data_IF_775033123475
#
_entry.id   IF_775033123475
#
_cell.length_a   1.000
_cell.length_b   1.000
_cell.length_c   1.000
_cell.angle_alpha   90.00
_cell.angle_beta   90.00
_cell.angle_gamma   90.00
#
_symmetry.space_group_name_H-M   'P 1'
#
loop_
_entity.id
_entity.type
_entity.pdbx_description
1 polymer ?
#
# COMPACT_ATOMS: atom_id res chain seq x y z
N UNK A 1 -31.38 -1.15 20.40
CA UNK A 1 -30.89 -2.42 21.47
C UNK A 1 -29.12 -2.82 21.03
N UNK A 2 -28.60 -2.08 21.64
CA UNK A 2 -27.14 -2.24 20.56
C UNK A 2 -26.73 -3.83 21.85
N UNK A 3 -26.68 -5.27 21.01
CA UNK A 3 -25.42 -5.99 21.87
C UNK A 3 -23.93 -5.65 21.21
N UNK A 4 -23.02 -5.03 21.77
CA UNK A 4 -22.07 -5.33 21.82
C UNK A 4 -21.04 -6.39 21.80
N UNK A 5 -20.62 -7.20 21.03
CA UNK A 5 -19.46 -8.31 21.05
C UNK A 5 -17.99 -7.80 21.55
N UNK A 6 -18.17 -7.95 23.00
CA UNK A 6 -16.73 -8.28 23.80
C UNK A 6 -15.97 -9.32 22.92
N UNK A 7 -15.52 -8.92 22.33
CA UNK A 7 -14.26 -10.38 22.14
C UNK A 7 -13.15 -10.43 23.03
N UNK A 8 -13.64 -10.68 24.24
CA UNK A 8 -12.25 -11.01 25.18
C UNK A 8 -11.53 -12.19 24.56
N UNK A 9 -9.92 -11.93 23.98
CA UNK A 9 -9.09 -12.60 23.82
C UNK A 9 -8.82 -13.55 25.31
N UNK A 10 -9.13 -14.41 24.83
CA UNK A 10 -8.23 -15.32 26.35
C UNK A 10 -7.09 -15.31 25.78
N UNK A 11 -5.78 -14.75 26.46
CA UNK A 11 -4.41 -15.16 26.02
C UNK A 11 -4.26 -16.85 27.00
N UNK A 12 -4.84 -17.58 26.51
CA UNK A 12 -4.58 -18.84 26.81
C UNK A 12 -2.58 -18.92 27.35
N UNK A 13 -2.78 -19.23 28.23
CA UNK A 13 -1.33 -19.46 29.76
C UNK A 13 -0.47 -19.67 28.69
N UNK A 14 0.83 -18.73 27.67
CA UNK A 14 2.15 -18.55 27.09
C UNK A 14 2.91 -18.74 28.35
N UNK A 15 4.05 -19.98 27.96
CA UNK A 15 4.49 -20.75 28.54
C UNK A 15 5.77 -19.70 29.49
N UNK A 16 6.26 -19.48 30.33
CA UNK A 16 7.52 -18.39 30.64
C UNK A 16 8.81 -18.33 29.89
N UNK A 17 8.86 -19.24 29.09
CA UNK A 17 9.83 -19.62 28.33
C UNK A 17 9.48 -18.52 26.80
N UNK A 18 7.86 -18.15 26.45
CA UNK A 18 7.86 -17.76 25.45
C UNK A 18 7.23 -16.17 25.74
N UNK A 19 7.63 -15.81 27.08
CA UNK A 19 7.04 -14.39 28.01
C UNK A 19 8.71 -14.07 27.39
N UNK A 20 9.80 -14.50 27.86
CA UNK A 20 10.92 -13.95 27.88
C UNK A 20 11.83 -13.50 26.73
N UNK A 21 10.91 -14.09 24.96
CA UNK A 21 11.06 -13.72 23.68
C UNK A 21 10.36 -12.71 23.46
N UNK A 22 10.14 -12.17 23.86
CA UNK A 22 8.66 -10.66 23.89
C UNK A 22 9.67 -9.54 24.75
N UNK A 23 10.55 -9.67 25.35
CA UNK A 23 10.85 -8.62 26.53
C UNK A 23 12.60 -8.03 25.78
N UNK A 24 12.59 -7.20 25.61
CA UNK A 24 13.87 -6.34 25.15
C UNK A 24 15.12 -6.65 26.56
N UNK A 25 15.84 -7.01 26.72
CA UNK A 25 16.70 -7.23 27.64
C UNK A 25 17.41 -6.06 28.05
N UNK A 26 17.22 -4.36 27.61
CA UNK A 26 18.00 -3.49 27.51
C UNK A 26 16.78 -2.80 28.35
N UNK A 27 15.60 -2.72 28.23
CA UNK A 27 14.86 -1.84 28.90
C UNK A 27 13.25 -2.45 29.32
N UNK A 28 13.36 -4.18 29.18
CA UNK A 28 12.34 -4.93 29.89
C UNK A 28 10.79 -4.53 29.02
N UNK A 29 10.90 -3.89 27.69
CA UNK A 29 9.91 -3.15 27.36
C UNK A 29 9.23 -4.45 26.20
N UNK A 30 8.35 -4.22 25.60
CA UNK A 30 7.74 -5.49 24.53
C UNK A 30 8.83 -4.98 23.15
N UNK A 31 9.22 -6.00 23.11
CA UNK A 31 9.99 -6.26 21.74
C UNK A 31 9.70 -7.37 20.90
N UNK A 32 9.47 -7.42 19.69
CA UNK A 32 9.53 -8.75 18.70
C UNK A 32 10.64 -8.97 17.68
N UNK A 33 11.85 -8.39 18.23
CA UNK A 33 13.08 -8.57 17.49
C UNK A 33 13.98 -9.78 17.56
N UNK A 34 13.81 -10.59 18.29
CA UNK A 34 13.96 -12.00 18.17
C UNK A 34 13.33 -12.45 17.70
N UNK A 35 11.47 -12.86 17.81
CA UNK A 35 10.74 -13.58 17.34
C UNK A 35 10.87 -12.95 16.20
N UNK A 36 10.95 -12.14 15.49
CA UNK A 36 11.05 -11.86 13.87
C UNK A 36 12.04 -11.78 13.04
N UNK A 37 13.56 -11.96 13.65
CA UNK A 37 14.93 -12.37 13.38
C UNK A 37 14.85 -13.69 12.93
N UNK A 38 14.67 -14.20 14.30
CA UNK A 38 14.31 -16.11 14.20
C UNK A 38 13.57 -16.58 12.84
N UNK A 39 12.22 -15.83 12.98
CA UNK A 39 11.48 -16.41 12.20
C UNK A 39 11.31 -16.71 10.94
N UNK A 40 10.99 -18.02 10.59
CA UNK A 40 10.39 -18.75 9.45
C UNK A 40 9.38 -19.94 9.68
N UNK A 41 9.11 -20.66 8.21
CA UNK A 41 7.57 -21.03 8.42
C UNK A 41 6.66 -20.22 8.26
N UNK A 42 5.60 -20.75 8.61
CA UNK A 42 4.41 -19.90 8.16
C UNK A 42 3.84 -18.94 9.25
N UNK A 43 3.40 -17.44 8.86
CA UNK A 43 2.79 -17.07 10.28
C UNK A 43 1.47 -16.49 10.29
N UNK A 44 0.91 -16.61 10.61
CA UNK A 44 -0.76 -16.06 10.72
C UNK A 44 -0.42 -14.74 11.04
N UNK A 45 -1.38 -13.88 9.95
CA UNK A 45 -0.74 -12.43 10.10
C UNK A 45 -2.54 -11.79 10.16
N UNK A 46 -3.30 -11.31 10.71
CA UNK A 46 -4.41 -10.83 11.80
C UNK A 46 -4.39 -9.32 10.09
N UNK A 47 -5.53 -8.88 9.74
CA UNK A 47 -5.64 -7.57 9.06
C UNK A 47 -6.42 -7.13 9.41
N UNK A 48 -6.55 -5.76 9.48
CA UNK A 48 -7.42 -4.81 9.42
C UNK A 48 -7.57 -3.68 8.68
N UNK A 49 -8.84 -3.58 8.27
CA UNK A 49 -9.07 -2.51 6.84
C UNK A 49 -9.93 -1.40 7.45
N UNK A 50 -9.37 -0.18 6.84
CA UNK A 50 -9.84 0.80 7.20
C UNK A 50 -9.70 2.42 6.15
N UNK A 51 -9.48 1.56 5.09
CA UNK A 51 -9.55 1.98 4.06
C UNK A 51 -11.36 2.88 4.03
N UNK A 52 -11.17 3.93 3.54
CA UNK A 52 -12.63 4.58 3.59
C UNK A 52 -13.58 4.42 2.13
N UNK A 53 -12.60 4.28 1.17
CA UNK A 53 -13.06 3.81 0.21
C UNK A 53 -13.98 2.91 -0.15
N UNK A 54 -13.39 1.76 0.86
CA UNK A 54 -14.41 -0.20 1.35
C UNK A 54 -15.11 -0.17 2.09
N UNK A 55 -14.51 0.91 3.26
CA UNK A 55 -15.53 0.86 4.63
C UNK A 55 -14.48 0.24 5.72
N UNK A 56 -15.14 -0.24 6.73
CA UNK A 56 -14.17 -1.20 7.95
C UNK A 56 -14.07 -2.60 7.54
N UNK A 57 -13.29 -3.25 7.82
CA UNK A 57 -13.25 -4.40 7.48
C UNK A 57 -12.01 -5.53 8.29
N UNK A 58 -12.14 -6.63 7.82
CA UNK A 58 -10.86 -7.62 8.60
C UNK A 58 -10.68 -8.77 7.49
N UNK A 59 -9.30 -9.40 8.09
CA UNK A 59 -8.83 -10.62 7.05
C UNK A 59 -7.60 -11.26 8.00
N UNK A 60 -7.23 -12.46 7.21
CA UNK A 60 -6.34 -13.47 7.67
C UNK A 60 -5.24 -13.12 6.56
N UNK A 61 -4.22 -13.18 6.75
CA UNK A 61 -3.41 -13.65 6.08
C UNK A 61 -2.36 -14.68 6.80
N UNK A 62 -1.70 -15.31 5.50
CA UNK A 62 -0.66 -16.35 6.15
C UNK A 62 0.59 -16.35 5.26
N UNK A 63 1.99 -16.02 5.96
CA UNK A 63 2.68 -15.28 5.88
C UNK A 63 3.54 -16.65 5.61
N UNK A 64 4.39 -17.01 4.59
CA UNK A 64 5.55 -17.90 4.34
C UNK A 64 7.14 -17.30 4.19
N UNK A 65 7.90 -17.63 5.35
CA UNK A 65 9.06 -16.99 5.44
C UNK A 65 10.01 -18.04 5.14
N UNK A 66 10.71 -18.21 4.35
CA UNK A 66 11.70 -19.27 3.45
C UNK A 66 13.13 -19.13 4.42
N UNK A 67 13.76 -18.18 4.23
CA UNK A 67 14.97 -18.39 4.70
C UNK A 67 14.52 -16.86 6.07
N UNK A 68 15.06 -17.10 7.37
CA UNK A 68 15.14 -16.00 8.54
C UNK A 68 16.11 -15.20 8.17
N UNK A 69 15.83 -13.48 8.84
CA UNK A 69 16.57 -12.66 8.71
C UNK A 69 17.94 -13.00 9.26
N UNK A 70 18.18 -13.81 10.35
CA UNK A 70 19.70 -14.13 10.41
C UNK A 70 20.37 -15.17 10.07
N UNK A 71 19.80 -15.84 9.45
CA UNK A 71 20.46 -17.11 8.17
C UNK A 71 20.78 -16.01 7.12
N UNK A 72 20.07 -14.84 6.82
CA UNK A 72 20.39 -14.00 5.11
C UNK A 72 21.32 -12.98 5.64
N UNK A 73 21.65 -12.92 7.12
CA UNK A 73 22.91 -11.66 7.29
C UNK A 73 23.74 -12.53 7.47
N UNK A 74 23.92 -13.84 7.91
CA UNK A 74 24.59 -14.97 7.83
C UNK A 74 25.55 -15.24 6.24
N UNK A 75 24.47 -15.25 5.27
CA UNK A 75 24.91 -15.49 3.87
C UNK A 75 25.69 -14.36 3.38
N UNK A 76 25.01 -13.11 3.91
CA UNK A 76 25.69 -12.27 3.05
C UNK A 76 27.22 -11.33 3.61
N UNK A 77 27.43 -12.34 4.73
CA UNK A 77 28.95 -11.86 4.94
C UNK A 77 29.66 -10.92 5.41
N UNK A 78 30.98 -10.55 5.09
CA UNK A 78 31.38 -9.00 4.69
C UNK A 78 30.80 -8.14 3.35
N UNK A 79 30.10 -8.32 2.99
CA UNK A 79 29.70 -7.73 1.87
C UNK A 79 29.06 -6.53 1.98
N UNK A 80 28.17 -6.32 3.32
CA UNK A 80 27.50 -5.44 3.59
C UNK A 80 25.90 -5.29 3.01
N UNK A 81 25.67 -6.21 1.99
CA UNK A 81 24.27 -6.02 1.62
C UNK A 81 23.23 -7.24 1.99
N UNK A 82 22.29 -6.84 2.76
CA UNK A 82 21.42 -7.83 3.38
C UNK A 82 20.12 -7.56 2.29
N UNK A 83 19.89 -8.99 1.45
CA UNK A 83 19.03 -9.34 0.71
C UNK A 83 17.35 -9.32 1.47
N UNK A 84 16.87 -8.37 1.37
CA UNK A 84 15.58 -8.59 2.08
C UNK A 84 15.16 -10.37 1.90
N UNK A 85 14.55 -11.20 2.63
CA UNK A 85 14.06 -13.04 3.09
C UNK A 85 13.16 -12.83 1.77
N UNK A 86 12.88 -14.27 1.18
CA UNK A 86 12.05 -14.78 0.31
C UNK A 86 10.65 -15.52 1.16
N UNK A 87 9.78 -14.01 0.60
CA UNK A 87 8.50 -14.34 1.47
C UNK A 87 7.19 -14.42 0.74
N UNK A 88 6.62 -15.43 0.81
CA UNK A 88 5.11 -16.10 0.57
C UNK A 88 4.30 -15.75 0.90
N UNK A 89 2.67 -15.32 0.75
CA UNK A 89 1.60 -14.96 1.40
C UNK A 89 0.33 -15.34 0.69
N UNK A 90 -0.27 -15.62 1.39
CA UNK A 90 -1.82 -15.91 1.03
C UNK A 90 -2.79 -14.70 2.10
N UNK A 91 -4.26 -14.14 1.54
CA UNK A 91 -4.63 -13.37 2.01
C UNK A 91 -6.36 -13.65 1.70
N UNK A 92 -7.24 -13.33 3.04
CA UNK A 92 -8.56 -12.96 2.79
C UNK A 92 -9.22 -12.01 3.51
N UNK A 93 -9.83 -11.59 2.72
CA UNK A 93 -10.04 -10.09 3.42
C UNK A 93 -11.58 -10.13 3.34
N UNK A 94 -12.93 -9.28 4.31
CA UNK A 94 -14.13 -8.44 3.77
C UNK A 94 -13.92 -7.40 4.60
N UNK A 95 -15.02 -6.47 4.36
CA UNK A 95 -15.48 -5.31 4.52
C UNK A 95 -16.83 -5.25 4.72
N UNK A 96 -17.44 -3.90 5.30
CA UNK A 96 -18.46 -3.65 5.94
C UNK A 96 -19.45 -3.46 4.52
N UNK A 97 -18.92 -2.85 3.30
CA UNK A 97 -19.72 -2.73 2.55
C UNK A 97 -19.95 -3.71 1.06
N UNK A 98 -19.17 -4.92 2.04
CA UNK A 98 -19.90 -6.74 0.97
C UNK A 98 -18.30 -6.04 0.37
N UNK A 99 -17.58 -5.90 -0.03
CA UNK A 99 -16.32 -5.91 -0.54
C UNK A 99 -15.30 -7.06 -0.05
N UNK A 100 -14.64 -8.14 -0.46
CA UNK A 100 -14.05 -9.03 -0.12
C UNK A 100 -13.09 -9.89 -1.39
N UNK A 101 -11.97 -10.24 -0.57
CA UNK A 101 -10.90 -10.55 -1.83
C UNK A 101 -10.21 -11.71 -1.12
N UNK A 102 -9.82 -12.36 -2.01
CA UNK A 102 -8.37 -13.19 -2.05
C UNK A 102 -7.23 -13.03 -2.99
N UNK A 103 -6.47 -13.64 -2.48
CA UNK A 103 -4.61 -12.78 -2.81
C UNK A 103 -3.71 -13.75 -2.39
N UNK A 104 -2.86 -14.59 -3.04
CA UNK A 104 -1.59 -14.90 -2.82
C UNK A 104 -0.59 -14.50 -3.91
N UNK A 105 0.50 -14.12 -3.46
CA UNK A 105 2.02 -13.92 -4.00
C UNK A 105 3.26 -14.03 -3.52
N UNK A 106 4.07 -13.00 -3.29
CA UNK A 106 5.33 -14.04 -2.79
C UNK A 106 6.48 -12.78 -3.83
N UNK A 107 7.48 -12.31 -3.34
CA UNK A 107 8.80 -11.91 -3.04
C UNK A 107 9.93 -12.71 -3.41
N UNK A 108 10.98 -12.95 -3.88
CA UNK A 108 12.40 -13.67 -4.05
C UNK A 108 13.16 -12.86 -4.77
N UNK A 109 14.62 -12.99 -4.41
CA UNK A 109 15.79 -12.73 -4.92
C UNK A 109 16.47 -14.53 -5.28
N UNK A 110 16.95 -13.93 -6.64
CA UNK A 110 18.03 -15.07 -7.17
C UNK A 110 18.89 -14.39 -8.38
N UNK A 111 19.68 -15.33 -8.99
CA UNK A 111 21.17 -15.20 -9.62
C UNK A 111 22.05 -15.01 -8.81
N UNK A 112 23.13 -15.12 -9.28
CA UNK A 112 24.37 -15.39 -8.58
C UNK A 112 24.62 -13.37 -7.94
N UNK A 113 24.77 -13.41 -6.43
CA UNK A 113 24.77 -11.85 -5.84
C UNK A 113 23.39 -11.87 -5.82
N UNK A 114 22.39 -12.25 -5.78
CA UNK A 114 20.85 -11.92 -5.81
C UNK A 114 20.40 -10.75 -6.50
N UNK A 115 21.06 -10.36 -8.03
CA UNK A 115 21.10 -9.64 -8.89
C UNK A 115 19.45 -9.01 -8.89
N UNK A 116 18.96 -10.65 -9.61
CA UNK A 116 17.19 -10.37 -9.74
C UNK A 116 16.47 -10.52 -8.43
N UNK A 117 15.35 -9.70 -8.45
CA UNK A 117 14.19 -9.39 -7.87
C UNK A 117 13.21 -9.73 -8.58
N UNK A 118 12.06 -10.66 -8.01
CA UNK A 118 10.90 -10.83 -8.72
C UNK A 118 9.75 -10.75 -7.26
N UNK A 119 8.86 -10.08 -7.53
CA UNK A 119 8.06 -9.66 -7.01
C UNK A 119 6.34 -9.87 -7.86
N UNK A 120 5.53 -10.61 -7.37
CA UNK A 120 3.73 -10.81 -7.96
C UNK A 120 3.08 -11.75 -7.48
N UNK A 121 2.05 -11.69 -7.63
CA UNK A 121 0.41 -12.30 -6.80
C UNK A 121 -0.50 -11.99 -8.01
N UNK A 122 -1.66 -12.76 -7.26
CA UNK A 122 -2.72 -13.16 -8.41
C UNK A 122 -4.07 -13.51 -7.05
N UNK A 123 -4.95 -12.52 -7.31
CA UNK A 123 -5.86 -12.57 -6.18
C UNK A 123 -7.58 -12.65 -6.93
N UNK A 124 -8.58 -12.48 -6.53
CA UNK A 124 -9.77 -12.54 -6.73
C UNK A 124 -10.44 -11.36 -5.99
N UNK A 125 -11.26 -10.43 -6.50
CA UNK A 125 -11.68 -9.52 -5.39
C UNK A 125 -12.90 -9.59 -6.28
N UNK A 126 -14.40 -8.97 -5.47
CA UNK A 126 -15.69 -8.44 -5.19
C UNK A 126 -15.55 -6.90 -5.21
N UNK A 127 -15.44 -6.14 -5.41
CA UNK A 127 -15.07 -5.00 -5.05
C UNK A 127 -16.42 -3.74 -5.16
N UNK A 128 -16.76 -3.02 -3.78
CA UNK A 128 -17.90 -2.07 -4.46
C UNK A 128 -17.42 -0.59 -3.63
N UNK A 129 -17.25 0.14 -4.93
CA UNK A 129 -16.47 1.37 -4.79
C UNK A 129 -18.03 2.39 -5.56
N UNK A 130 -17.50 3.70 -5.37
CA UNK A 130 -17.81 4.75 -5.65
C UNK A 130 -17.20 5.80 -6.92
N UNK A 131 -17.80 6.06 -7.94
CA UNK A 131 -17.33 6.92 -8.99
C UNK A 131 -17.70 7.73 -9.06
N UNK A 132 -17.00 9.29 -8.66
CA UNK A 132 -17.59 10.46 -8.40
C UNK A 132 -17.31 11.19 -9.85
N UNK A 133 -17.12 10.47 -10.71
CA UNK A 133 -16.69 11.65 -12.00
C UNK A 133 -15.71 12.23 -12.28
N UNK A 134 -14.78 12.42 -13.11
CA UNK A 134 -13.72 12.96 -13.46
C UNK A 134 -12.95 14.76 -12.39
N UNK A 135 -12.62 14.44 -12.32
CA UNK A 135 -12.12 15.75 -10.91
C UNK A 135 -12.97 15.57 -9.89
N UNK A 136 -13.98 14.70 -9.48
CA UNK A 136 -14.68 14.66 -8.65
C UNK A 136 -15.63 15.02 -8.39
N UNK A 137 -16.12 15.11 -9.41
CA UNK A 137 -17.66 16.41 -9.65
C UNK A 137 -18.59 15.79 -10.52
N UNK A 138 -19.30 14.94 -10.31
CA UNK A 138 -20.66 14.64 -11.41
C UNK A 138 -21.80 15.41 -11.33
N UNK A 139 -21.13 16.62 -11.26
CA UNK A 139 -22.53 17.82 -11.13
C UNK A 139 -23.07 17.95 -10.03
N UNK A 140 -22.79 19.33 -9.26
CA UNK A 140 -23.69 19.64 -8.19
C UNK A 140 -23.22 18.36 -7.13
N UNK A 141 -22.01 18.36 -6.14
CA UNK A 141 -21.60 17.97 -5.00
C UNK A 141 -21.68 15.99 -4.76
N UNK A 142 -21.74 15.75 -3.56
CA UNK A 142 -21.71 14.66 -3.32
C UNK A 142 -21.76 13.35 -3.89
N UNK A 143 -22.69 13.71 -5.24
CA UNK A 143 -23.31 12.30 -6.12
C UNK A 143 -22.17 11.61 -6.58
N UNK A 144 -22.52 10.13 -6.06
CA UNK A 144 -21.46 9.05 -6.80
C UNK A 144 -22.28 8.20 -7.44
N UNK A 145 -21.39 7.40 -8.43
CA UNK A 145 -22.59 6.34 -9.17
C UNK A 145 -21.84 4.88 -7.97
N UNK A 146 -22.46 4.16 -7.57
CA UNK A 146 -22.15 3.03 -7.17
C UNK A 146 -21.48 2.15 -8.27
N UNK A 147 -20.34 1.38 -8.02
CA UNK A 147 -19.74 0.18 -8.80
C UNK A 147 -19.50 -1.40 -8.15
N UNK A 148 -19.37 -1.99 -8.93
CA UNK A 148 -19.17 -3.40 -8.27
C UNK A 148 -17.89 -4.20 -9.29
N UNK A 149 -16.62 -4.20 -8.82
CA UNK A 149 -15.40 -4.82 -9.74
C UNK A 149 -16.07 -6.16 -9.46
N UNK A 150 -16.34 -7.34 -10.08
CA UNK A 150 -15.68 -8.75 -9.51
C UNK A 150 -14.80 -9.29 -10.78
N UNK A 151 -14.32 -10.08 -10.37
CA UNK A 151 -12.67 -10.51 -10.84
C UNK A 151 -11.76 -10.65 -10.37
N UNK A 152 -10.27 -11.29 -11.47
CA UNK A 152 -9.18 -11.57 -11.11
C UNK A 152 -8.12 -10.22 -11.77
N UNK A 153 -7.39 -10.12 -10.29
CA UNK A 153 -6.31 -9.11 -11.27
C UNK A 153 -5.02 -10.64 -10.64
N UNK A 154 -3.71 -9.72 -11.19
CA UNK A 154 -2.34 -10.33 -11.15
C UNK A 154 -1.03 -9.53 -11.62
N UNK A 155 0.08 -8.97 -11.19
CA UNK A 155 0.32 -8.29 -11.20
C UNK A 155 1.97 -9.30 -10.88
N UNK A 156 3.22 -9.04 -12.03
CA UNK A 156 4.23 -9.40 -12.29
C UNK A 156 5.52 -9.00 -12.14
N UNK A 157 6.50 -8.32 -11.80
CA UNK A 157 7.39 -7.83 -11.90
C UNK A 157 9.06 -7.89 -11.79
N UNK A 158 9.42 -7.96 -12.55
CA UNK A 158 11.47 -8.82 -12.48
C UNK A 158 12.19 -7.42 -12.62
N UNK A 159 13.02 -7.51 -11.76
CA UNK A 159 14.13 -6.39 -11.67
C UNK A 159 15.45 -7.30 -11.33
N UNK A 160 16.57 -6.23 -12.53
CA UNK A 160 17.79 -6.28 -12.43
C UNK A 160 18.16 -5.24 -11.51
N UNK A 161 19.14 -5.47 -10.78
CA UNK A 161 19.72 -4.81 -9.73
C UNK A 161 21.38 -4.18 -11.24
N UNK A 162 21.33 -2.97 -11.10
CA UNK A 162 22.20 -1.93 -12.37
C UNK A 162 23.67 -2.23 -11.16
N UNK A 163 24.51 -3.00 -11.62
CA UNK A 163 26.01 -3.50 -10.70
C UNK A 163 25.75 -3.26 -8.93
N UNK A 164 26.75 -2.89 -8.50
CA UNK A 164 26.47 -2.93 -6.83
C UNK A 164 25.96 -1.85 -6.50
N UNK A 165 24.90 -0.99 -7.60
CA UNK A 165 24.39 0.12 -6.88
C UNK A 165 22.45 -0.07 -6.38
N UNK A 166 22.17 0.78 -6.01
CA UNK A 166 20.72 0.84 -5.33
C UNK A 166 19.76 0.52 -6.05
N UNK A 167 20.43 0.95 -7.97
CA UNK A 167 18.98 0.99 -8.57
C UNK A 167 18.94 -0.38 -9.22
N UNK A 168 17.64 -0.39 -9.71
CA UNK A 168 17.29 -1.57 -10.74
C UNK A 168 16.31 -1.16 -12.14
N UNK A 169 16.14 -1.73 -12.71
CA UNK A 169 15.71 -1.99 -14.14
C UNK A 169 15.13 -3.22 -14.01
N UNK A 170 13.92 -3.20 -14.72
CA UNK A 170 13.02 -4.11 -15.16
C UNK A 170 11.33 -4.11 -15.74
N UNK A 171 10.96 -5.02 -15.95
CA UNK A 171 9.36 -5.22 -16.62
C UNK A 171 8.87 -5.08 -15.56
N UNK A 172 7.22 -4.67 -15.74
CA UNK A 172 5.96 -4.64 -14.70
C UNK A 172 5.10 -5.54 -16.31
N UNK A 173 4.03 -6.57 -15.41
CA UNK A 173 3.18 -7.05 -16.15
C UNK A 173 2.05 -6.88 -15.71
N UNK A 174 0.86 -6.10 -15.52
CA UNK A 174 -0.25 -6.28 -14.73
C UNK A 174 -1.33 -6.70 -15.90
N UNK A 175 -2.51 -7.47 -15.67
CA UNK A 175 -3.24 -8.33 -15.59
C UNK A 175 -4.67 -8.46 -14.88
N UNK A 176 -5.92 -7.70 -15.46
CA UNK A 176 -7.31 -7.37 -14.37
C UNK A 176 -8.41 -8.21 -15.73
N UNK A 177 -9.24 -8.74 -14.80
CA UNK A 177 -10.11 -9.32 -15.61
C UNK A 177 -11.30 -9.10 -15.01
N UNK A 178 -12.08 -7.79 -14.91
CA UNK A 178 -13.25 -7.80 -14.07
C UNK A 178 -14.56 -7.63 -14.67
N UNK A 179 -15.96 -8.03 -14.19
CA UNK A 179 -16.89 -8.05 -14.34
C UNK A 179 -17.55 -6.69 -13.71
N UNK A 180 -17.66 -5.27 -14.48
CA UNK A 180 -17.97 -4.40 -14.03
C UNK A 180 -19.73 -3.94 -14.19
N UNK A 181 -20.44 -4.16 -12.82
CA UNK A 181 -21.41 -4.00 -12.80
C UNK A 181 -21.36 -2.43 -12.06
N UNK A 182 -22.36 -1.32 -12.90
CA UNK A 182 -22.92 0.00 -12.35
C UNK A 182 -24.09 -0.13 -11.84
N UNK A 183 -24.30 0.52 -10.57
CA UNK A 183 -25.33 0.25 -9.82
C UNK A 183 -26.46 1.62 -9.84
N UNK A 184 -26.74 2.10 -10.81
CA UNK A 184 -27.66 3.33 -11.12
C UNK A 184 -29.13 3.43 -9.99
N UNK A 185 -28.88 2.65 -9.07
CA UNK A 185 -30.52 2.81 -7.65
C UNK A 185 -30.06 4.12 -6.95
N UNK A 186 -29.07 4.69 -7.35
CA UNK A 186 -28.44 6.47 -6.78
C UNK A 186 -28.28 7.13 -7.34
N UNK A 187 -28.96 7.48 -7.63
CA UNK A 187 -30.01 8.38 -8.04
C UNK A 187 -31.35 7.98 -8.64
N UNK A 188 -31.55 7.14 -9.66
CA UNK A 188 -32.42 6.79 -10.63
C UNK A 188 -32.64 5.46 -10.64
N UNK A 189 -33.63 5.22 -10.22
CA UNK A 189 -34.25 4.01 -9.86
C UNK A 189 -35.40 2.97 -10.86
N UNK A 190 -34.78 3.35 -11.85
CA UNK A 190 -35.33 3.42 -13.47
C UNK A 190 -34.63 2.46 -14.40
N UNK A 191 -33.32 2.47 -14.13
CA UNK A 191 -32.39 1.73 -14.93
C UNK A 191 -31.98 0.43 -14.62
N UNK A 192 -32.06 -0.56 -15.72
CA UNK A 192 -31.40 -1.98 -15.30
C UNK A 192 -29.47 -1.48 -15.25
N UNK A 193 -29.01 -2.55 -14.24
CA UNK A 193 -27.39 -2.56 -13.93
C UNK A 193 -26.77 -2.73 -15.33
N UNK A 194 -25.75 -2.08 -15.62
CA UNK A 194 -25.36 -1.91 -16.94
C UNK A 194 -24.35 -2.63 -16.52
N UNK A 195 -24.23 -4.12 -16.97
CA UNK A 195 -22.63 -4.64 -16.64
C UNK A 195 -22.16 -5.13 -17.80
N UNK A 196 -20.70 -5.26 -18.19
CA UNK A 196 -20.01 -5.39 -18.92
C UNK A 196 -18.25 -6.35 -18.24
N UNK A 197 -17.75 -7.47 -19.02
CA UNK A 197 -16.63 -7.91 -18.23
C UNK A 197 -15.78 -6.67 -19.20
N UNK A 198 -14.84 -6.78 -18.84
CA UNK A 198 -13.77 -5.42 -19.09
C UNK A 198 -12.07 -6.57 -18.74
N UNK A 199 -11.55 -6.47 -19.99
CA UNK A 199 -9.95 -6.94 -19.30
C UNK A 199 -8.94 -6.05 -19.90
N UNK A 200 -8.11 -5.82 -19.01
CA UNK A 200 -6.89 -4.95 -19.55
C UNK A 200 -5.67 -5.95 -18.71
N UNK A 201 -4.53 -6.09 -19.76
CA UNK A 201 -3.60 -6.27 -20.14
C UNK A 201 -2.65 -5.72 -20.32
N UNK A 202 -1.70 -5.37 -19.39
CA UNK A 202 -0.33 -3.96 -19.91
C UNK A 202 0.94 -4.39 -19.19
N UNK A 203 1.83 -4.61 -20.07
CA UNK A 203 3.27 -4.65 -19.98
C UNK A 203 4.38 -3.02 -20.26
N UNK A 204 5.17 -2.99 -19.08
CA UNK A 204 6.32 -2.07 -19.48
C UNK A 204 7.73 -1.77 -18.83
N UNK A 205 8.16 -1.15 -18.91
CA UNK A 205 9.58 -0.68 -18.27
C UNK A 205 9.07 0.04 -16.52
N UNK A 206 10.18 -0.70 -15.77
CA UNK A 206 10.33 -0.28 -14.31
C UNK A 206 11.51 0.49 -14.30
N UNK A 207 11.57 1.30 -13.27
CA UNK A 207 13.00 1.88 -13.09
C UNK A 207 12.85 2.08 -11.65
N UNK A 208 14.05 1.85 -10.70
CA UNK A 208 13.09 1.37 -8.79
C UNK A 208 14.80 1.83 -8.38
N UNK A 209 14.87 2.86 -7.65
CA UNK A 209 16.14 3.25 -6.58
C UNK A 209 15.60 3.18 -5.29
N UNK A 210 16.46 2.52 -4.21
CA UNK A 210 16.35 2.13 -2.80
C UNK A 210 17.75 2.44 -2.15
N UNK A 211 17.86 3.39 -1.15
CA UNK A 211 19.41 4.10 -0.72
C UNK A 211 18.17 4.13 0.81
N UNK A 212 17.64 3.60 0.98
CA UNK A 212 17.00 4.14 2.78
C UNK A 212 17.80 2.90 3.73
N UNK A 213 17.95 3.65 4.52
CA UNK A 213 18.85 2.58 5.80
C UNK A 213 18.07 1.78 6.24
N UNK A 214 16.12 1.56 6.28
CA UNK A 214 16.07 1.07 6.62
C UNK A 214 14.43 0.63 5.99
N UNK A 215 14.20 -0.63 5.77
CA UNK A 215 12.93 -1.08 5.06
C UNK A 215 11.19 -0.74 5.37
N UNK A 216 11.46 -0.87 6.72
CA UNK A 216 10.23 -0.83 7.07
C UNK A 216 10.20 0.44 7.94
N UNK A 217 10.71 1.08 8.36
CA UNK A 217 11.00 2.91 9.22
C UNK A 217 11.86 3.65 8.95
N UNK A 218 12.23 4.03 7.98
CA UNK A 218 13.47 4.61 7.17
C UNK A 218 13.59 6.09 7.81
N UNK A 219 14.76 6.00 8.42
CA UNK A 219 15.52 7.51 9.09
C UNK A 219 16.50 8.41 8.10
N UNK A 220 16.57 7.53 6.98
CA UNK A 220 17.40 8.46 5.99
C UNK A 220 17.59 7.60 4.43
N UNK A 221 18.11 8.77 3.54
CA UNK A 221 18.08 7.71 2.50
C UNK A 221 16.56 8.51 1.36
N UNK A 222 16.91 7.44 0.40
CA UNK A 222 15.25 7.65 -0.15
C UNK A 222 14.78 6.30 -1.23
N UNK A 223 13.32 5.79 -1.67
CA UNK A 223 12.93 4.97 -2.67
C UNK A 223 12.43 5.99 -3.35
N UNK A 224 12.29 5.12 -4.84
CA UNK A 224 11.08 5.93 -5.81
C UNK A 224 11.40 5.04 -6.94
N UNK A 225 9.83 4.97 -7.85
CA UNK A 225 10.03 4.18 -8.92
C UNK A 225 9.44 5.36 -10.41
N UNK A 226 9.79 4.72 -11.51
CA UNK A 226 9.02 5.34 -12.40
C UNK A 226 8.47 4.09 -13.12
N UNK A 227 7.30 3.91 -13.77
CA UNK A 227 6.87 2.77 -13.99
C UNK A 227 5.74 3.52 -15.74
N UNK A 228 5.86 2.91 -16.73
CA UNK A 228 5.52 2.93 -17.94
C UNK A 228 4.48 1.78 -18.53
N UNK A 229 3.47 1.31 -18.55
CA UNK A 229 2.34 0.66 -18.74
C UNK A 229 1.58 0.82 -19.97
N UNK A 230 1.80 -0.12 -21.23
CA UNK A 230 1.17 -0.29 -22.23
C UNK A 230 0.32 -1.33 -22.26
N UNK A 231 -0.73 -0.99 -22.47
CA UNK A 231 -2.32 -1.99 -21.96
C UNK A 231 -2.53 -1.71 -24.01
N UNK A 232 -2.68 -3.35 -24.24
CA UNK A 232 -3.32 -3.29 -25.50
C UNK A 232 -4.40 -4.88 -25.73
N UNK A 233 -4.80 -5.01 -27.37
CA UNK A 233 -5.49 -5.78 -26.72
C UNK A 233 -4.66 -7.18 -27.62
N UNK A 234 -3.51 -6.94 -28.23
CA UNK A 234 -2.50 -7.76 -28.91
C UNK A 234 -1.95 -8.90 -27.93
N UNK A 235 -2.11 -8.07 -26.71
CA UNK A 235 -1.21 -8.60 -25.04
C UNK A 235 -2.80 -9.58 -24.29
N UNK A 236 -3.83 -8.89 -24.38
CA UNK A 236 -5.08 -9.54 -23.86
C UNK A 236 -5.73 -9.18 -23.28
N UNK A 237 -5.81 -7.29 -23.68
CA UNK A 237 -6.65 -6.43 -23.00
C UNK A 237 -8.11 -6.31 -23.73
N UNK A 238 -9.05 -5.40 -23.47
CA UNK A 238 -9.48 -5.09 -24.64
C UNK A 238 -9.77 -3.59 -24.84
N UNK A 239 -9.04 -2.80 -24.41
CA UNK A 239 -8.94 -1.26 -24.85
C UNK A 239 -7.29 -1.12 -24.94
N UNK A 240 -7.04 -0.20 -25.98
CA UNK A 240 -5.72 0.33 -25.90
C UNK A 240 -5.32 1.82 -25.46
N UNK A 241 -4.67 1.68 -24.18
CA UNK A 241 -4.17 2.91 -23.44
C UNK A 241 -3.06 2.78 -22.62
N UNK A 242 -2.51 3.97 -21.81
CA UNK A 242 -1.11 3.68 -21.40
C UNK A 242 -1.22 4.43 -19.87
N UNK A 243 -0.46 3.90 -18.70
CA UNK A 243 -0.38 4.40 -17.74
C UNK A 243 0.92 4.92 -17.49
N UNK A 244 1.44 5.91 -16.65
CA UNK A 244 2.21 6.33 -16.35
C UNK A 244 2.51 6.73 -14.66
N UNK A 245 3.59 5.93 -13.92
CA UNK A 245 3.78 6.95 -12.92
C UNK A 245 5.19 7.19 -12.22
N UNK A 246 5.08 8.02 -11.37
CA UNK A 246 6.39 8.12 -10.80
C UNK A 246 6.15 8.90 -9.69
N UNK A 247 6.64 8.03 -8.67
CA UNK A 247 6.71 8.19 -7.31
C UNK A 247 8.42 8.33 -6.49
N UNK A 248 8.37 8.83 -5.38
CA UNK A 248 9.60 9.20 -4.41
C UNK A 248 9.24 8.97 -3.31
N UNK A 249 9.90 8.74 -2.17
CA UNK A 249 9.77 9.08 -0.48
C UNK A 249 11.06 9.14 -0.04
N UNK A 250 11.66 10.21 0.54
CA UNK A 250 12.58 10.53 1.19
C UNK A 250 12.41 11.15 2.70
N UNK A 251 13.46 10.86 3.46
CA UNK A 251 13.43 10.79 4.68
C UNK A 251 15.23 11.83 5.04
N UNK A 252 14.79 12.36 5.79
CA UNK A 252 16.00 13.64 6.09
C UNK A 252 15.68 13.71 7.79
N UNK A 253 17.13 13.07 8.45
CA UNK A 253 16.79 13.31 9.80
C UNK A 253 17.59 14.97 9.92
N UNK A 254 17.10 15.53 10.42
CA UNK A 254 17.48 16.99 10.62
C UNK A 254 17.65 17.38 12.04
N UNK A 255 16.97 17.04 13.25
CA UNK A 255 17.71 16.86 14.60
C UNK A 255 18.04 15.54 15.14
N UNK A 256 18.34 15.41 16.56
CA UNK A 256 18.47 14.02 17.18
C UNK A 256 17.23 13.04 17.12
N UNK A 257 16.15 13.75 17.47
CA UNK A 257 15.04 13.32 17.62
C UNK A 257 13.83 13.07 16.19
N UNK A 258 14.14 13.78 15.52
CA UNK A 258 13.55 14.46 14.24
C UNK A 258 13.75 14.18 13.22
N UNK A 259 12.62 12.86 11.90
CA UNK A 259 13.12 12.85 10.53
C UNK A 259 11.86 13.31 10.15
N UNK A 260 12.09 14.26 8.67
CA UNK A 260 11.25 14.63 8.31
C UNK A 260 11.26 13.61 6.77
N UNK A 261 9.32 12.89 6.83
CA UNK A 261 9.30 12.30 5.58
C UNK A 261 8.57 12.73 4.67
N UNK A 262 8.89 12.77 3.05
CA UNK A 262 8.68 13.66 2.27
C UNK A 262 8.29 12.50 0.84
N UNK A 263 6.99 12.75 0.20
CA UNK A 263 6.48 12.11 -0.24
C UNK A 263 5.72 13.04 -1.49
N UNK A 264 6.36 12.47 -2.79
CA UNK A 264 5.75 12.47 -4.30
C UNK A 264 4.86 11.59 -4.83
N UNK A 265 3.99 11.94 -5.68
CA UNK A 265 3.38 10.51 -6.38
C UNK A 265 2.62 11.33 -7.31
N UNK A 266 3.05 11.15 -8.67
CA UNK A 266 2.44 11.74 -10.21
C UNK A 266 1.91 10.35 -10.83
N UNK A 267 0.66 10.45 -11.31
CA UNK A 267 0.14 9.50 -12.60
C UNK A 267 -0.45 10.31 -13.20
N UNK A 268 -0.74 9.45 -14.62
CA UNK A 268 -0.78 10.03 -15.53
C UNK A 268 -0.97 8.79 -16.79
N UNK A 269 -2.55 8.74 -16.87
CA UNK A 269 -3.11 8.08 -17.97
C UNK A 269 -3.85 8.64 -19.40
N UNK A 270 -3.55 7.89 -20.66
CA UNK A 270 -3.88 8.71 -22.07
C UNK A 270 -4.32 7.28 -22.67
N UNK A 271 -5.40 7.39 -24.16
CA UNK A 271 -6.14 6.38 -24.63
C UNK A 271 -7.18 6.19 -24.01
N UNK A 272 -7.89 5.04 -24.45
CA UNK A 272 -9.12 4.59 -23.45
C UNK A 272 -8.94 4.19 -22.47
N UNK A 273 -8.67 4.54 -21.21
CA UNK A 273 -8.88 4.56 -19.71
C UNK A 273 -9.82 4.11 -19.48
N UNK A 274 -9.89 2.98 -18.79
CA UNK A 274 -11.09 2.43 -18.09
C UNK A 274 -11.60 3.24 -16.66
N UNK A 275 -12.56 3.61 -16.44
CA UNK A 275 -13.10 4.50 -15.47
C UNK A 275 -12.39 4.28 -14.17
N UNK A 276 -12.23 3.00 -13.87
CA UNK A 276 -11.82 2.65 -12.57
C UNK A 276 -10.28 2.47 -12.17
N UNK A 277 -9.62 2.82 -13.76
CA UNK A 277 -8.26 2.44 -13.25
C UNK A 277 -7.55 4.19 -13.92
N UNK A 278 -8.53 5.02 -13.82
CA UNK A 278 -7.65 6.70 -13.62
C UNK A 278 -7.20 6.93 -13.02
N UNK A 279 -5.66 7.71 -12.71
CA UNK A 279 -5.16 8.20 -11.57
C UNK A 279 -6.03 8.85 -10.95
N UNK A 280 -5.91 8.79 -9.33
CA UNK A 280 -6.51 9.33 -8.65
C UNK A 280 -5.82 10.34 -6.94
N UNK A 281 -6.28 10.81 -6.95
CA UNK A 281 -5.64 11.73 -5.38
C UNK A 281 -5.32 10.39 -4.05
N UNK A 282 -4.09 10.06 -3.65
CA UNK A 282 -3.57 9.05 -2.77
C UNK A 282 -3.35 9.44 -1.78
N UNK A 283 -3.99 10.27 -0.71
CA UNK A 283 -3.41 11.02 0.57
C UNK A 283 -4.00 10.54 1.43
N UNK A 284 -3.47 10.17 2.83
CA UNK A 284 -4.00 10.18 3.95
C UNK A 284 -5.44 10.78 4.17
N UNK A 285 -6.46 10.42 4.60
CA UNK A 285 -7.93 11.28 4.86
C UNK A 285 -8.63 11.27 3.84
N UNK A 286 -7.81 10.99 2.58
CA UNK A 286 -9.25 11.04 1.10
C UNK A 286 -9.46 9.66 0.78
N UNK A 287 -10.53 9.72 0.49
CA UNK A 287 -11.15 8.32 -0.06
C UNK A 287 -10.43 7.87 -1.53
N UNK A 288 -9.77 6.36 -1.47
CA UNK A 288 -9.09 6.12 -2.56
C UNK A 288 -10.61 6.46 -3.68
N UNK A 289 -9.55 7.29 -5.22
CA UNK A 289 -10.71 7.12 -5.98
C UNK A 289 -11.89 8.13 -5.94
N UNK A 290 -11.77 9.17 -4.72
CA UNK A 290 -12.42 10.32 -4.72
C UNK A 290 -12.21 11.67 -5.75
N UNK A 291 -10.84 11.89 -5.96
CA UNK A 291 -10.54 12.80 -6.93
C UNK A 291 -9.98 12.22 -7.52
N UNK A 292 -10.46 12.01 -9.03
CA UNK A 292 -9.55 11.08 -9.88
C UNK A 292 -10.10 11.50 -11.50
N UNK A 293 -9.06 11.58 -12.44
CA UNK A 293 -8.92 12.53 -13.54
C UNK A 293 -7.54 11.25 -14.50
N UNK A 294 -7.18 12.18 -16.11
CA UNK A 294 -6.30 11.06 -16.64
C UNK A 294 -4.93 11.67 -15.72
N UNK A 295 -4.64 12.65 -15.00
CA UNK A 295 -3.61 13.08 -14.30
C UNK A 295 -3.92 13.14 -12.89
N UNK A 296 -3.24 12.87 -11.84
CA UNK A 296 -3.09 12.90 -10.43
C UNK A 296 -1.94 13.12 -10.23
N UNK A 297 -1.81 14.20 -9.01
CA UNK A 297 -0.37 14.53 -8.77
C UNK A 297 -0.51 15.13 -6.96
N UNK A 298 0.39 14.30 -6.19
CA UNK A 298 0.34 14.17 -4.52
C UNK A 298 1.43 14.39 -4.19
N UNK A 299 1.94 15.58 -2.77
CA UNK A 299 2.75 15.95 -2.42
C UNK A 299 2.42 15.59 -0.79
N UNK A 300 3.05 15.03 0.41
CA UNK A 300 2.66 14.96 1.53
C UNK A 300 3.74 14.64 2.25
N UNK A 301 3.88 15.43 3.29
CA UNK A 301 5.01 15.64 4.26
C UNK A 301 4.68 14.81 5.75
N UNK A 302 5.44 14.03 6.44
CA UNK A 302 5.78 13.80 7.66
C UNK A 302 6.75 14.17 8.59
N UNK A 303 6.19 14.61 9.70
CA UNK A 303 7.47 14.78 10.52
C UNK A 303 7.11 13.60 11.65
N UNK A 304 8.47 13.02 12.04
CA UNK A 304 8.29 11.59 12.98
C UNK A 304 9.34 12.74 14.65
N UNK A 305 8.63 12.26 15.39
CA UNK A 305 9.09 13.25 16.83
C UNK A 305 9.52 11.29 17.60
N UNK A 306 10.66 11.14 17.39
CA UNK A 306 11.32 10.24 18.57
C UNK A 306 11.42 10.58 20.22
N UNK A 307 10.28 10.75 20.81
CA UNK A 307 9.86 11.36 22.07
C UNK A 307 10.54 10.70 22.73
N UNK A 308 10.47 9.28 22.82
CA UNK A 308 11.75 8.40 23.61
C UNK A 308 12.18 7.09 22.82
N UNK A 309 13.10 6.54 23.48
CA UNK A 309 13.59 5.20 23.26
C UNK A 309 12.44 4.24 21.98
N UNK A 310 11.54 4.21 22.33
CA UNK A 310 10.19 3.30 21.96
C UNK A 310 9.14 4.38 21.65
N UNK A 311 9.04 5.37 22.13
CA UNK A 311 7.39 6.09 21.72
C UNK A 311 8.04 7.24 20.19
N UNK A 312 7.55 7.30 19.81
CA UNK A 312 7.29 8.49 18.06
C UNK A 312 6.06 9.02 18.26
N UNK A 313 6.04 10.14 18.25
CA UNK A 313 4.60 10.62 17.50
C UNK A 313 4.67 11.62 16.24
N UNK A 314 3.91 11.68 15.62
CA UNK A 314 3.66 11.56 13.86
C UNK A 314 2.47 12.60 13.65
N UNK A 315 2.98 13.68 12.62
CA UNK A 315 2.33 14.65 12.34
C UNK A 315 2.72 14.98 11.14
N UNK A 316 1.64 15.06 10.29
CA UNK A 316 1.49 14.52 8.91
C UNK A 316 0.34 15.44 8.07
N UNK A 317 0.85 16.31 6.56
CA UNK A 317 -0.18 16.82 5.48
C UNK A 317 0.38 16.27 4.55
N UNK A 318 -0.64 16.51 3.81
CA UNK A 318 -0.37 16.42 2.60
C UNK A 318 -1.90 17.72 1.85
N UNK A 319 -1.22 17.30 -0.01
CA UNK A 319 -1.81 18.09 -0.75
C UNK A 319 -2.21 17.07 -2.32
N UNK A 320 -2.83 17.03 -2.70
CA UNK A 320 -3.27 16.45 -3.82
C UNK A 320 -4.21 16.76 -5.13
N UNK A 321 -4.06 16.65 -6.49
CA UNK A 321 -4.76 17.53 -7.76
C UNK A 321 -4.92 16.38 -8.20
N UNK A 322 -6.35 16.18 -9.02
CA UNK A 322 -6.22 15.38 -10.12
C UNK A 322 -7.26 16.59 -11.50
N UNK A 323 -6.61 16.13 -12.49
CA UNK A 323 -6.42 16.97 -13.58
C UNK A 323 -6.86 16.09 -14.59
N UNK A 324 -7.29 17.27 -16.38
CA UNK A 324 -7.57 16.53 -17.16
C UNK A 324 -8.61 16.60 -18.22
N UNK A 325 -9.56 16.77 -17.55
CA UNK A 325 -11.04 17.01 -17.62
C UNK A 325 -11.06 19.40 -17.55
N UNK A 326 -10.53 18.89 -17.02
CA UNK A 326 -9.80 20.22 -16.45
C UNK A 326 -8.50 20.69 -16.74
N UNK A 327 -7.85 22.26 -16.82
CA UNK A 327 -7.03 22.74 -16.68
C UNK A 327 -6.10 22.50 -15.37
N UNK A 328 -4.83 21.83 -15.40
CA UNK A 328 -4.46 22.06 -13.87
C UNK A 328 -4.32 23.16 -12.98
N UNK A 329 -4.21 24.20 -13.39
CA UNK A 329 -5.07 25.98 -12.77
C UNK A 329 -6.22 25.79 -12.50
N UNK A 330 -7.26 25.03 -12.79
CA UNK A 330 -8.71 25.93 -12.89
C UNK A 330 -8.97 24.23 -11.98
N UNK A 331 -8.18 22.89 -11.67
CA UNK A 331 -8.27 21.74 -11.06
C UNK A 331 -8.18 22.32 -9.16
N UNK A 332 -9.36 21.55 -8.73
CA UNK A 332 -9.30 21.63 -7.24
C UNK A 332 -8.27 21.09 -6.56
N UNK A 333 -7.66 21.41 -5.43
CA UNK A 333 -6.66 21.12 -4.65
C UNK A 333 -7.02 20.59 -3.73
N UNK A 334 -6.89 19.41 -2.94
CA UNK A 334 -7.46 18.13 -1.93
C UNK A 334 -6.16 18.26 -0.69
N UNK A 335 -6.56 18.75 -0.15
CA UNK A 335 -5.55 18.74 1.29
C UNK A 335 -6.37 18.04 2.40
N UNK A 336 -4.96 17.26 3.15
CA UNK A 336 -5.64 16.49 4.18
C UNK A 336 -4.65 16.57 5.27
N UNK A 337 -4.21 16.42 6.32
CA UNK A 337 -3.53 16.36 7.51
C UNK A 337 -4.13 15.42 8.43
N UNK A 338 -3.21 14.69 9.32
CA UNK A 338 -3.35 14.26 10.91
C UNK A 338 -2.18 14.08 11.76
N UNK A 339 -2.56 13.03 12.61
CA UNK A 339 -1.43 12.96 13.68
C UNK A 339 -1.59 11.61 14.13
N UNK A 340 -0.25 11.03 14.88
CA UNK A 340 -0.35 9.50 14.85
C UNK A 340 0.68 9.03 16.31
N UNK A 341 0.70 8.08 16.37
CA UNK A 341 1.72 7.59 17.42
C UNK A 341 2.76 6.73 16.83
N UNK A 342 4.28 6.28 17.20
CA UNK A 342 4.59 4.66 16.89
C UNK A 342 5.28 4.21 18.01
N UNK A 343 4.80 3.17 18.60
CA UNK A 343 5.48 2.23 19.17
C UNK A 343 6.98 1.09 18.63
N UNK A 344 8.02 1.35 18.95
CA UNK A 344 9.30 0.86 18.26
C UNK A 344 9.16 -0.90 18.66
N UNK A 345 8.30 -2.01 18.03
CA UNK A 345 7.94 -3.03 18.45
C UNK A 345 8.93 -4.04 18.12
N UNK A 346 10.00 -3.99 16.87
CA UNK A 346 11.03 -4.67 17.16
C UNK A 346 12.46 -3.67 16.88
N UNK A 347 13.21 -3.49 17.84
CA UNK A 347 14.11 -2.14 17.97
C UNK A 347 15.10 -2.82 17.08
N UNK A 348 15.51 -3.84 17.23
CA UNK A 348 16.68 -4.31 16.37
C UNK A 348 16.91 -4.65 15.10
N UNK A 349 15.38 -3.97 14.53
CA UNK A 349 15.09 -4.33 12.77
C UNK A 349 14.63 -2.79 12.64
N UNK A 350 14.16 -1.96 14.00
CA UNK A 350 13.93 -0.31 13.71
C UNK A 350 11.93 -0.62 13.00
N UNK A 351 11.33 -1.29 13.40
CA UNK A 351 9.51 -1.63 13.26
C UNK A 351 9.12 -1.24 14.00
N UNK A 352 8.37 -0.27 13.98
CA UNK A 352 7.24 0.91 14.58
C UNK A 352 5.77 0.00 13.75
N UNK A 353 5.27 0.11 15.08
CA UNK A 353 3.81 -0.31 14.30
C UNK A 353 3.07 1.36 15.38
N UNK A 354 2.08 1.75 15.18
CA UNK A 354 1.43 2.70 15.74
C UNK A 354 -0.23 2.71 14.83
N UNK A 355 -0.72 3.30 15.73
CA UNK A 355 -1.94 4.65 14.26
C UNK A 355 -2.20 5.77 14.42
N UNK A 356 -2.63 6.19 13.35
CA UNK A 356 -2.90 7.81 12.64
C UNK A 356 -4.56 7.63 12.70
N UNK A 357 -4.50 9.38 12.83
CA UNK A 357 -5.92 10.17 12.85
C UNK A 357 -5.92 10.98 11.76
N UNK A 358 -6.66 10.46 10.50
CA UNK A 358 -6.25 11.70 9.61
C UNK A 358 -7.79 12.21 8.70
N UNK A 359 -7.69 13.66 8.81
CA UNK A 359 -9.03 14.69 8.35
C UNK A 359 -9.08 14.88 6.75
N UNK A 360 -9.75 14.59 6.29
CA UNK A 360 -9.80 15.09 4.80
C UNK A 360 -10.74 16.02 4.42
N UNK A 361 -11.06 16.47 3.18
CA UNK A 361 -12.62 17.30 3.14
C UNK A 361 -13.90 16.44 3.61
N UNK A 362 -14.04 15.02 3.01
CA UNK A 362 -15.11 14.73 3.17
C UNK A 362 -15.50 13.97 4.67
N UNK A 363 -14.32 13.07 5.28
CA UNK A 363 -14.22 12.22 6.40
C UNK A 363 -13.14 12.52 7.40
N UNK A 364 -12.99 11.89 8.10
CA UNK A 364 -11.95 11.29 9.57
C UNK A 364 -11.80 10.03 8.86
N UNK A 365 -10.19 9.40 9.14
CA UNK A 365 -10.18 8.06 8.48
C UNK A 365 -9.02 8.06 9.82
N UNK A 366 -9.04 6.66 9.96
CA UNK A 366 -7.98 6.10 11.30
C UNK A 366 -7.39 4.75 10.54
N UNK A 367 -5.95 4.64 10.53
CA UNK A 367 -5.31 3.89 9.96
C UNK A 367 -4.67 2.98 10.98
N UNK A 368 -3.93 1.97 10.87
CA UNK A 368 -3.26 1.09 11.85
C UNK A 368 -2.03 1.10 10.81
N UNK A 369 -0.69 1.28 11.36
CA UNK A 369 0.46 1.36 10.54
C UNK A 369 1.48 0.37 11.15
N UNK A 370 1.84 -0.38 10.62
CA UNK A 370 3.40 -1.44 10.50
C UNK A 370 4.41 -0.64 9.86
N UNK A 371 5.56 -0.61 10.23
CA UNK A 371 6.61 0.45 9.17
C UNK A 371 6.21 2.01 9.01
N UNK A 372 6.60 2.02 7.60
CA UNK A 372 6.39 3.50 6.92
C UNK A 372 4.80 3.48 6.63
N UNK A 373 4.14 4.59 6.65
CA UNK A 373 2.67 4.94 5.92
C UNK A 373 3.31 4.99 4.85
N UNK A 374 4.16 4.99 3.55
CA UNK A 374 4.22 5.10 2.14
C UNK A 374 5.08 4.30 1.97
N UNK A 375 4.29 2.80 1.01
CA UNK A 375 5.10 1.80 0.50
C UNK A 375 5.18 1.40 -1.18
#
# INVERSE_FOLDING_TARGET
MLRGLLVVLTISAVSPALAQSFSDPEDGALDMSEFIIDYKGFLPVPLLITEPAVGYGGGLGLMFVRNSLRERRQEAGTSGHVTPPDVFGAVVAATENGTKFAAAGGMFSFGDREQWRYRGGIGRADVNLDFYGRGGDLGNGDRSIGFNLDGWAMTHQALLRLADSADFIGLRWVYMDFLVTLDPTRPAPALAPLTRTLTSSGIGPTLEHDSRDNIFTPSRGWQGSLDALFYSPEIGGDEKFQTYRAHAFAYTPFAQAFVLGTRLDARAARGEVPFYQLPFVDVRGVPKGRYQDNNAAVAELELRWNATPRWALIGFFGAGKAWGSEKFGDANTVFAGGAGFRYLIARRLGIYMGADVARGPEETAFYLQVGSAWR
#
